data_IF_309437872816
#
_entry.id   IF_309437872816
#
_cell.length_a   1.000
_cell.length_b   1.000
_cell.length_c   1.000
_cell.angle_alpha   90.00
_cell.angle_beta   90.00
_cell.angle_gamma   90.00
#
_symmetry.space_group_name_H-M   'P 1'
#
loop_
_entity.id
_entity.type
_entity.pdbx_description
1 polymer ?
2 non-polymer ?
3 non-polymer ?
4 water ?
#
# COMPACT_ATOMS: atom_id res chain seq x y z
N UNK A 3 -18.67 15.12 2.41
CA UNK A 3 -18.32 15.58 1.01
C UNK A 3 -16.88 15.12 0.71
N UNK A 4 -16.72 14.22 -0.25
CA UNK A 4 -15.40 13.66 -0.53
C UNK A 4 -14.66 14.60 -1.48
N UNK A 5 -13.34 14.73 -1.29
CA UNK A 5 -12.51 15.48 -2.28
C UNK A 5 -11.20 14.75 -2.46
N UNK A 6 -10.74 14.62 -3.71
CA UNK A 6 -9.42 13.96 -3.90
C UNK A 6 -8.25 14.86 -3.45
N UNK A 7 -8.49 16.17 -3.27
CA UNK A 7 -7.46 17.09 -2.80
C UNK A 7 -7.51 17.40 -1.32
N UNK A 8 -8.21 16.58 -0.52
CA UNK A 8 -8.21 16.74 0.95
C UNK A 8 -8.11 15.35 1.61
N UNK A 9 -7.83 15.30 2.92
CA UNK A 9 -7.90 14.02 3.60
C UNK A 9 -9.34 13.69 3.99
N UNK A 10 -9.79 12.47 3.68
CA UNK A 10 -11.19 12.15 3.87
C UNK A 10 -11.29 11.19 5.03
N UNK A 11 -12.30 11.38 5.91
CA UNK A 11 -12.43 10.47 7.08
C UNK A 11 -12.95 9.09 6.57
N UNK A 12 -12.96 8.09 7.43
CA UNK A 12 -13.34 6.75 6.97
C UNK A 12 -14.78 6.70 6.44
N UNK A 13 -15.71 7.38 7.11
CA UNK A 13 -17.09 7.37 6.60
C UNK A 13 -17.15 7.83 5.12
N UNK A 14 -16.39 8.88 4.82
CA UNK A 14 -16.31 9.50 3.49
C UNK A 14 -15.67 8.58 2.47
N UNK A 15 -14.58 7.95 2.88
CA UNK A 15 -13.84 7.05 1.98
C UNK A 15 -14.67 5.80 1.73
N UNK A 16 -15.35 5.32 2.78
CA UNK A 16 -16.25 4.14 2.60
C UNK A 16 -17.42 4.45 1.59
N UNK A 17 -18.09 5.59 1.77
CA UNK A 17 -19.13 6.02 0.84
C UNK A 17 -18.52 6.22 -0.55
N UNK A 18 -17.28 6.74 -0.62
CA UNK A 18 -16.56 6.93 -1.91
C UNK A 18 -16.32 5.59 -2.63
N UNK A 19 -15.85 4.55 -1.92
CA UNK A 19 -15.74 3.23 -2.56
C UNK A 19 -17.03 2.75 -3.24
N UNK A 20 -18.17 3.00 -2.63
CA UNK A 20 -19.44 2.54 -3.15
C UNK A 20 -19.82 3.39 -4.33
N UNK A 21 -19.69 4.70 -4.18
CA UNK A 21 -20.11 5.65 -5.22
C UNK A 21 -19.25 5.55 -6.49
N UNK A 22 -17.93 5.38 -6.29
CA UNK A 22 -17.01 5.29 -7.42
C UNK A 22 -17.24 4.01 -8.17
N UNK A 23 -17.59 2.96 -7.44
CA UNK A 23 -17.96 1.71 -8.04
C UNK A 23 -19.26 1.91 -8.83
N UNK A 24 -20.30 2.48 -8.23
CA UNK A 24 -21.58 2.73 -8.97
C UNK A 24 -21.45 3.57 -10.19
N UNK A 25 -20.59 4.60 -10.14
CA UNK A 25 -20.48 5.56 -11.25
C UNK A 25 -19.66 4.96 -12.40
N UNK A 26 -18.88 3.88 -12.13
CA UNK A 26 -17.94 3.33 -13.16
C UNK A 26 -18.06 1.83 -13.26
N UNK A 27 -19.27 1.30 -13.54
CA UNK A 27 -19.45 -0.16 -13.43
C UNK A 27 -18.67 -0.94 -14.52
N UNK A 28 -18.30 -0.31 -15.62
CA UNK A 28 -17.50 -1.05 -16.56
C UNK A 28 -16.03 -1.21 -16.19
N UNK A 29 -15.57 -0.49 -15.15
CA UNK A 29 -14.15 -0.42 -14.81
C UNK A 29 -13.87 -0.83 -13.39
N UNK A 30 -14.88 -0.71 -12.53
CA UNK A 30 -14.69 -0.98 -11.11
C UNK A 30 -15.75 -1.94 -10.52
N UNK A 31 -15.27 -2.90 -9.72
CA UNK A 31 -16.17 -3.62 -8.85
C UNK A 31 -15.63 -3.60 -7.41
N UNK A 32 -16.51 -3.76 -6.43
CA UNK A 32 -16.08 -3.63 -5.02
C UNK A 32 -16.36 -4.94 -4.21
N UNK A 33 -15.45 -5.41 -3.39
CA UNK A 33 -15.81 -6.52 -2.49
C UNK A 33 -15.27 -6.18 -1.12
N UNK A 34 -15.61 -6.98 -0.09
CA UNK A 34 -14.99 -6.79 1.25
C UNK A 34 -14.17 -8.05 1.47
N UNK A 35 -12.93 -7.94 1.89
CA UNK A 35 -12.12 -9.14 1.98
C UNK A 35 -12.05 -9.69 3.41
N UNK A 36 -12.69 -8.98 4.33
CA UNK A 36 -12.65 -9.37 5.71
C UNK A 36 -13.18 -8.22 6.51
N UNK A 37 -13.16 -8.37 7.83
CA UNK A 37 -13.55 -7.26 8.67
C UNK A 37 -12.41 -7.00 9.65
N UNK A 38 -12.37 -5.80 10.22
CA UNK A 38 -11.29 -5.40 11.08
C UNK A 38 -11.58 -5.95 12.53
N UNK A 39 -10.61 -5.75 13.44
CA UNK A 39 -10.81 -5.99 14.83
C UNK A 39 -12.17 -5.46 15.31
N UNK A 40 -12.47 -4.20 14.94
CA UNK A 40 -13.71 -3.56 15.37
C UNK A 40 -14.92 -3.90 14.52
N UNK A 41 -14.70 -4.68 13.48
CA UNK A 41 -15.83 -5.17 12.66
C UNK A 41 -16.15 -4.35 11.42
N UNK A 42 -15.25 -3.43 11.04
CA UNK A 42 -15.49 -2.63 9.83
C UNK A 42 -15.14 -3.47 8.60
N UNK A 43 -15.88 -3.30 7.50
CA UNK A 43 -15.57 -3.97 6.24
C UNK A 43 -14.30 -3.51 5.60
N UNK A 44 -13.39 -4.42 5.30
CA UNK A 44 -12.20 -4.05 4.56
C UNK A 44 -12.49 -4.08 3.03
N UNK A 45 -12.77 -2.94 2.43
CA UNK A 45 -13.12 -2.92 1.05
C UNK A 45 -11.92 -3.00 0.10
N UNK A 46 -12.16 -3.63 -1.03
CA UNK A 46 -11.17 -3.80 -2.06
C UNK A 46 -11.81 -3.45 -3.39
N UNK A 47 -11.12 -2.60 -4.18
CA UNK A 47 -11.63 -2.19 -5.49
C UNK A 47 -10.89 -2.95 -6.57
N UNK A 48 -11.57 -3.58 -7.51
CA UNK A 48 -10.93 -4.20 -8.64
C UNK A 48 -11.09 -3.26 -9.83
N UNK A 49 -9.97 -2.66 -10.25
CA UNK A 49 -10.02 -1.64 -11.32
C UNK A 49 -9.46 -2.25 -12.60
N UNK A 50 -10.26 -2.27 -13.66
CA UNK A 50 -9.85 -2.83 -14.96
C UNK A 50 -11.09 -3.17 -15.79
N UNK A 51 -10.96 -3.15 -17.11
CA UNK A 51 -12.01 -3.62 -18.01
C UNK A 51 -11.97 -5.17 -17.98
N UNK A 52 -13.13 -5.85 -17.74
CA UNK A 52 -13.18 -7.35 -17.83
C UNK A 52 -12.49 -7.93 -19.08
N UNK A 53 -11.83 -9.08 -18.92
CA UNK A 53 -11.32 -9.83 -20.07
C UNK A 53 -10.76 -11.15 -19.54
N UNK A 54 -10.28 -12.04 -20.44
CA UNK A 54 -9.93 -13.42 -20.05
C UNK A 54 -8.53 -13.45 -19.46
N UNK A 55 -8.39 -14.20 -18.38
CA UNK A 55 -7.08 -14.59 -17.85
C UNK A 55 -6.20 -13.37 -17.70
N UNK A 56 -6.71 -12.32 -17.07
CA UNK A 56 -5.92 -11.09 -16.98
C UNK A 56 -4.97 -11.16 -15.77
N UNK A 57 -3.70 -10.78 -15.98
CA UNK A 57 -2.81 -10.66 -14.80
C UNK A 57 -3.22 -9.50 -13.94
N UNK A 58 -2.69 -9.41 -12.73
CA UNK A 58 -3.11 -8.35 -11.83
C UNK A 58 -1.92 -7.78 -11.07
N UNK A 59 -2.11 -6.53 -10.65
CA UNK A 59 -1.28 -5.87 -9.73
C UNK A 59 -2.09 -5.54 -8.45
N UNK A 60 -1.50 -5.78 -7.28
CA UNK A 60 -2.19 -5.54 -6.07
C UNK A 60 -1.54 -4.33 -5.41
N UNK A 61 -2.33 -3.36 -4.99
CA UNK A 61 -1.80 -2.19 -4.27
C UNK A 61 -2.64 -1.90 -3.06
N UNK A 62 -2.01 -1.73 -1.90
CA UNK A 62 -2.73 -1.29 -0.69
C UNK A 62 -2.14 -0.01 -0.15
N UNK A 63 -3.01 0.73 0.54
CA UNK A 63 -2.64 1.96 1.26
C UNK A 63 -3.14 1.83 2.68
N UNK A 64 -2.68 2.73 3.54
CA UNK A 64 -3.26 2.79 4.87
C UNK A 64 -2.94 1.63 5.78
N UNK A 65 -1.80 0.94 5.58
CA UNK A 65 -1.30 0.05 6.65
C UNK A 65 -1.18 0.78 7.99
N UNK A 66 -0.66 2.01 7.94
CA UNK A 66 -0.31 2.72 9.17
C UNK A 66 -1.16 3.95 9.25
N UNK A 67 -1.81 4.12 10.39
CA UNK A 67 -3.00 4.96 10.50
C UNK A 67 -2.65 6.41 10.22
N UNK A 68 -1.50 6.85 10.74
CA UNK A 68 -1.14 8.28 10.69
C UNK A 68 -0.62 8.73 9.31
N UNK A 69 -0.39 7.78 8.41
CA UNK A 69 0.22 8.08 7.11
C UNK A 69 -0.82 8.51 6.06
N UNK A 70 -1.49 9.65 6.31
CA UNK A 70 -2.73 10.04 5.61
C UNK A 70 -2.54 10.24 4.11
N UNK A 71 -1.31 10.57 3.72
CA UNK A 71 -1.02 10.78 2.30
C UNK A 71 -1.10 9.39 1.57
N UNK A 72 -0.84 8.28 2.30
CA UNK A 72 -0.97 6.94 1.73
C UNK A 72 -2.44 6.72 1.28
N UNK A 73 -3.37 6.91 2.21
CA UNK A 73 -4.83 6.71 1.89
C UNK A 73 -5.21 7.58 0.74
N UNK A 74 -4.75 8.85 0.79
CA UNK A 74 -5.09 9.80 -0.29
C UNK A 74 -4.57 9.28 -1.64
N UNK A 75 -3.42 8.65 -1.62
CA UNK A 75 -2.85 8.21 -2.87
C UNK A 75 -3.71 7.08 -3.54
N UNK A 76 -4.21 6.14 -2.75
CA UNK A 76 -4.96 5.05 -3.39
C UNK A 76 -6.20 5.65 -3.98
N UNK A 77 -6.79 6.61 -3.31
CA UNK A 77 -7.94 7.29 -3.93
C UNK A 77 -7.54 8.00 -5.24
N UNK A 78 -6.40 8.69 -5.22
CA UNK A 78 -5.92 9.39 -6.43
C UNK A 78 -5.70 8.43 -7.59
N UNK A 79 -5.14 7.26 -7.29
CA UNK A 79 -4.92 6.29 -8.35
C UNK A 79 -6.23 5.95 -9.08
N UNK A 80 -7.28 5.73 -8.27
CA UNK A 80 -8.61 5.40 -8.83
C UNK A 80 -9.18 6.58 -9.63
N UNK A 81 -9.05 7.78 -9.07
CA UNK A 81 -9.38 9.03 -9.75
C UNK A 81 -8.78 9.08 -11.17
N UNK A 82 -7.48 8.81 -11.25
CA UNK A 82 -6.75 8.84 -12.50
C UNK A 82 -7.24 7.79 -13.46
N UNK A 83 -7.38 6.55 -12.98
CA UNK A 83 -7.89 5.46 -13.81
C UNK A 83 -9.24 5.84 -14.42
N UNK A 84 -10.17 6.34 -13.64
CA UNK A 84 -11.47 6.64 -14.24
C UNK A 84 -11.46 7.88 -15.11
N UNK A 85 -10.70 8.89 -14.69
CA UNK A 85 -10.67 10.13 -15.48
C UNK A 85 -10.03 9.96 -16.87
N UNK A 86 -8.93 9.22 -16.92
CA UNK A 86 -8.05 9.18 -18.08
C UNK A 86 -8.22 7.93 -18.94
N UNK A 87 -8.96 6.94 -18.44
CA UNK A 87 -9.32 5.80 -19.28
C UNK A 87 -9.94 6.23 -20.60
N UNK A 88 -9.35 5.82 -21.73
CA UNK A 88 -9.93 6.12 -23.04
C UNK A 88 -9.16 7.28 -23.70
N UNK A 89 -8.64 8.20 -22.86
CA UNK A 89 -7.89 9.39 -23.43
C UNK A 89 -6.39 9.28 -23.42
N UNK A 90 -5.87 8.50 -22.51
CA UNK A 90 -4.44 8.43 -22.39
C UNK A 90 -4.14 7.00 -22.73
N UNK A 91 -3.41 6.80 -23.80
CA UNK A 91 -3.00 5.47 -24.26
C UNK A 91 -2.46 4.46 -23.20
N UNK A 92 -1.62 4.89 -22.27
CA UNK A 92 -0.97 3.97 -21.36
C UNK A 92 -1.97 3.41 -20.35
N UNK A 93 -2.70 4.34 -19.73
CA UNK A 93 -3.64 3.96 -18.65
C UNK A 93 -4.71 3.07 -19.30
N UNK A 94 -5.10 3.42 -20.52
CA UNK A 94 -6.11 2.64 -21.23
C UNK A 94 -5.63 1.20 -21.47
N UNK A 95 -4.43 1.05 -22.08
CA UNK A 95 -3.80 -0.25 -22.19
C UNK A 95 -3.68 -0.98 -20.81
N UNK A 96 -3.18 -0.31 -19.80
CA UNK A 96 -3.10 -0.95 -18.46
C UNK A 96 -4.42 -1.57 -18.03
N UNK A 97 -5.48 -0.77 -18.11
CA UNK A 97 -6.80 -1.21 -17.61
C UNK A 97 -7.44 -2.28 -18.50
N UNK A 98 -7.15 -2.23 -19.81
CA UNK A 98 -7.62 -3.25 -20.73
C UNK A 98 -6.98 -4.64 -20.52
N UNK A 99 -5.70 -4.61 -20.16
CA UNK A 99 -4.89 -5.81 -20.14
C UNK A 99 -4.64 -6.37 -18.75
N UNK A 100 -4.70 -5.53 -17.73
CA UNK A 100 -4.47 -5.98 -16.33
C UNK A 100 -5.60 -5.52 -15.43
N UNK A 101 -5.74 -6.19 -14.30
CA UNK A 101 -6.63 -5.73 -13.25
C UNK A 101 -5.75 -5.16 -12.16
N UNK A 102 -6.22 -4.08 -11.54
CA UNK A 102 -5.61 -3.50 -10.35
C UNK A 102 -6.51 -3.71 -9.19
N UNK A 103 -6.02 -4.44 -8.18
CA UNK A 103 -6.74 -4.51 -6.91
C UNK A 103 -6.21 -3.41 -6.05
N UNK A 104 -7.06 -2.47 -5.68
CA UNK A 104 -6.70 -1.33 -4.86
C UNK A 104 -7.43 -1.43 -3.55
N UNK A 105 -6.65 -1.54 -2.49
CA UNK A 105 -7.21 -1.64 -1.18
C UNK A 105 -6.97 -0.29 -0.50
N UNK A 106 -7.99 0.59 -0.45
CA UNK A 106 -7.72 1.98 -0.08
C UNK A 106 -7.29 2.16 1.32
N UNK A 107 -7.78 1.32 2.23
CA UNK A 107 -7.35 1.48 3.62
C UNK A 107 -7.37 0.12 4.32
N UNK A 108 -6.18 -0.37 4.70
CA UNK A 108 -6.12 -1.65 5.36
C UNK A 108 -6.50 -1.49 6.83
N UNK A 109 -5.88 -0.52 7.54
CA UNK A 109 -6.00 -0.41 9.00
C UNK A 109 -7.06 0.65 9.25
N UNK A 110 -8.32 0.27 8.95
CA UNK A 110 -9.41 1.17 9.06
C UNK A 110 -9.57 1.60 10.51
N UNK A 111 -9.31 0.69 11.46
CA UNK A 111 -9.66 1.02 12.86
C UNK A 111 -8.69 2.09 13.34
N UNK A 112 -7.43 1.90 12.97
CA UNK A 112 -6.37 2.88 13.33
C UNK A 112 -6.68 4.21 12.67
N UNK A 113 -7.13 4.17 11.41
CA UNK A 113 -7.43 5.39 10.69
C UNK A 113 -8.53 6.19 11.38
N UNK A 114 -9.66 5.53 11.73
CA UNK A 114 -10.70 6.20 12.49
C UNK A 114 -10.10 6.84 13.78
N UNK A 115 -9.28 6.08 14.49
CA UNK A 115 -8.69 6.61 15.74
C UNK A 115 -7.80 7.89 15.53
N UNK A 116 -7.08 7.96 14.38
CA UNK A 116 -6.29 9.18 14.10
C UNK A 116 -7.21 10.38 13.84
N UNK A 117 -8.43 10.11 13.38
CA UNK A 117 -9.39 11.18 13.22
C UNK A 117 -10.10 11.56 14.54
N UNK A 118 -10.32 10.61 15.45
CA UNK A 118 -11.18 10.93 16.60
C UNK A 118 -10.37 11.25 17.83
N UNK A 119 -9.19 10.65 18.00
CA UNK A 119 -8.51 10.68 19.30
C UNK A 119 -6.99 10.99 19.23
N UNK A 120 -6.28 10.46 18.23
CA UNK A 120 -4.82 10.58 18.27
C UNK A 120 -4.25 10.55 16.89
N UNK A 121 -3.91 11.73 16.37
CA UNK A 121 -3.48 11.90 15.00
C UNK A 121 -2.19 11.06 14.66
N UNK A 122 -1.42 10.75 15.70
CA UNK A 122 -0.14 10.12 15.46
C UNK A 122 -0.16 8.59 15.74
N UNK A 123 -1.34 7.99 15.83
CA UNK A 123 -1.46 6.53 16.01
C UNK A 123 -0.96 5.82 14.75
N UNK A 124 -0.31 4.66 14.91
CA UNK A 124 0.31 3.93 13.79
C UNK A 124 -0.29 2.52 13.66
N UNK A 125 -0.42 1.82 14.81
CA UNK A 125 -0.78 0.37 14.87
C UNK A 125 -2.26 0.08 14.58
N UNK A 126 -2.64 -1.20 14.64
CA UNK A 126 -4.09 -1.55 14.63
C UNK A 126 -4.67 -1.09 15.96
N UNK A 127 -5.97 -1.36 16.19
CA UNK A 127 -6.59 -1.05 17.49
C UNK A 127 -7.06 -2.28 18.32
N UNK A 128 -6.42 -3.42 18.06
CA UNK A 128 -6.74 -4.62 18.78
C UNK A 128 -6.09 -4.63 20.18
N UNK A 129 -6.57 -5.50 21.07
CA UNK A 129 -6.09 -5.60 22.45
C UNK A 129 -4.99 -6.64 22.52
N UNK A 130 -4.24 -6.62 23.61
CA UNK A 130 -3.15 -7.55 23.85
C UNK A 130 -3.27 -8.19 25.22
N UNK A 131 -2.94 -9.49 25.31
CA UNK A 131 -2.97 -10.24 26.60
C UNK A 131 -2.04 -9.55 27.57
N UNK A 132 -2.47 -9.40 28.83
CA UNK A 132 -1.53 -9.10 29.92
C UNK A 132 -1.17 -7.63 30.09
N UNK A 133 -1.82 -6.72 29.32
CA UNK A 133 -1.50 -5.30 29.36
C UNK A 133 -2.73 -4.54 28.87
N UNK A 134 -2.80 -3.24 29.12
CA UNK A 134 -3.83 -2.40 28.52
C UNK A 134 -3.34 -1.74 27.22
N UNK A 135 -2.06 -1.88 26.86
CA UNK A 135 -1.55 -1.29 25.63
C UNK A 135 -2.28 -1.88 24.39
N UNK A 136 -2.58 -1.01 23.44
CA UNK A 136 -3.37 -1.38 22.27
C UNK A 136 -2.55 -1.48 20.99
N UNK A 137 -2.80 -2.55 20.22
CA UNK A 137 -2.48 -2.63 18.82
C UNK A 137 -1.22 -3.36 18.45
N UNK A 138 -1.17 -3.76 17.18
CA UNK A 138 -0.05 -4.45 16.60
C UNK A 138 0.42 -3.69 15.36
N UNK A 139 1.72 -3.77 15.05
CA UNK A 139 2.22 -3.09 13.85
C UNK A 139 1.91 -4.01 12.69
N UNK A 140 0.96 -3.62 11.77
CA UNK A 140 0.59 -4.59 10.76
C UNK A 140 1.77 -4.92 9.83
N UNK A 141 2.75 -4.00 9.76
CA UNK A 141 3.89 -4.25 8.86
C UNK A 141 5.01 -4.90 9.62
N UNK A 142 4.73 -5.39 10.84
CA UNK A 142 5.58 -6.38 11.46
C UNK A 142 4.81 -7.70 11.67
N UNK A 143 3.61 -7.81 11.07
CA UNK A 143 2.67 -8.94 11.41
C UNK A 143 2.60 -10.07 10.36
N UNK A 144 3.36 -9.95 9.29
CA UNK A 144 3.38 -10.96 8.24
C UNK A 144 4.38 -12.04 8.48
N UNK A 145 4.11 -13.22 7.94
CA UNK A 145 4.99 -14.36 8.12
C UNK A 145 6.24 -14.37 7.24
N UNK A 146 7.15 -13.45 7.57
CA UNK A 146 8.42 -13.24 6.82
C UNK A 146 9.49 -12.84 7.82
N UNK A 147 10.32 -13.79 8.19
CA UNK A 147 11.22 -13.67 9.36
C UNK A 147 10.54 -13.10 10.59
N UNK A 148 9.29 -13.55 10.81
CA UNK A 148 8.37 -12.94 11.78
C UNK A 148 8.98 -12.71 13.15
N UNK A 149 8.96 -11.44 13.54
CA UNK A 149 9.36 -10.93 14.86
C UNK A 149 10.83 -11.06 15.15
N UNK A 150 11.69 -10.99 14.13
CA UNK A 150 13.09 -11.24 14.37
C UNK A 150 14.05 -10.09 14.36
N UNK A 151 13.82 -9.04 13.62
CA UNK A 151 14.76 -7.95 13.71
C UNK A 151 13.98 -6.75 13.31
N UNK A 152 14.19 -5.63 14.00
CA UNK A 152 13.51 -4.41 13.65
C UNK A 152 12.02 -4.50 14.00
N UNK A 153 11.69 -5.45 14.88
CA UNK A 153 10.31 -5.57 15.40
C UNK A 153 10.42 -5.75 16.86
N UNK A 154 9.46 -5.21 17.61
CA UNK A 154 9.43 -5.36 19.05
C UNK A 154 8.53 -6.52 19.52
N UNK A 155 8.95 -7.14 20.59
CA UNK A 155 8.11 -8.11 21.31
C UNK A 155 7.24 -7.44 22.40
N UNK A 156 7.39 -6.14 22.63
CA UNK A 156 6.64 -5.48 23.67
C UNK A 156 5.34 -4.91 23.02
N UNK A 157 4.15 -5.35 23.49
CA UNK A 157 2.85 -4.92 22.97
C UNK A 157 2.67 -3.39 23.09
N UNK A 158 3.46 -2.76 23.98
CA UNK A 158 3.35 -1.29 24.16
C UNK A 158 4.21 -0.51 23.17
N UNK A 159 4.94 -1.22 22.30
CA UNK A 159 5.86 -0.56 21.38
C UNK A 159 5.21 -0.35 20.03
N UNK A 160 5.67 0.65 19.30
CA UNK A 160 5.10 1.01 18.02
C UNK A 160 5.39 0.00 16.89
N UNK A 161 6.38 -0.88 17.07
CA UNK A 161 6.68 -1.90 16.03
C UNK A 161 6.36 -3.32 16.57
N UNK A 162 5.45 -3.39 17.54
CA UNK A 162 5.04 -4.66 18.10
C UNK A 162 4.59 -5.64 17.02
N UNK A 163 5.16 -6.83 17.05
CA UNK A 163 5.00 -7.80 15.93
C UNK A 163 3.65 -8.57 16.03
N UNK A 164 2.94 -8.43 17.16
CA UNK A 164 1.70 -9.19 17.42
C UNK A 164 1.96 -10.49 18.20
N UNK A 165 0.88 -11.16 18.57
CA UNK A 165 1.01 -12.46 19.32
C UNK A 165 1.48 -13.63 18.43
N UNK A 166 1.32 -13.52 17.11
CA UNK A 166 1.74 -14.53 16.14
C UNK A 166 1.67 -13.87 14.78
N UNK A 167 2.39 -14.39 13.78
CA UNK A 167 2.21 -13.91 12.40
C UNK A 167 0.72 -14.07 12.02
N UNK A 168 0.18 -13.05 11.37
CA UNK A 168 -1.24 -12.97 10.95
C UNK A 168 -2.25 -13.00 12.10
N UNK A 169 -1.83 -12.52 13.27
CA UNK A 169 -2.67 -12.52 14.44
C UNK A 169 -3.76 -11.45 14.22
N UNK A 170 -3.52 -10.46 13.36
CA UNK A 170 -4.51 -9.38 13.18
C UNK A 170 -5.48 -9.79 12.15
N UNK A 171 -6.76 -9.47 12.40
CA UNK A 171 -7.75 -9.73 11.41
C UNK A 171 -7.44 -9.12 10.00
N UNK A 172 -6.88 -7.91 10.02
CA UNK A 172 -6.63 -7.18 8.77
C UNK A 172 -5.51 -7.81 7.95
N UNK A 173 -4.42 -8.27 8.62
CA UNK A 173 -3.31 -8.83 7.90
C UNK A 173 -3.67 -10.28 7.48
N UNK A 174 -4.38 -11.04 8.33
CA UNK A 174 -4.97 -12.29 7.88
C UNK A 174 -5.84 -12.10 6.59
N UNK A 175 -6.65 -11.07 6.56
CA UNK A 175 -7.55 -10.91 5.43
C UNK A 175 -6.76 -10.62 4.16
N UNK A 176 -5.72 -9.76 4.29
CA UNK A 176 -4.88 -9.40 3.11
C UNK A 176 -4.06 -10.62 2.63
N UNK A 177 -3.43 -11.35 3.55
CA UNK A 177 -2.67 -12.53 3.17
C UNK A 177 -3.58 -13.59 2.56
N UNK A 178 -4.79 -13.74 3.11
CA UNK A 178 -5.71 -14.71 2.50
C UNK A 178 -6.07 -14.30 1.08
N UNK A 179 -6.34 -13.02 0.86
CA UNK A 179 -6.73 -12.59 -0.45
C UNK A 179 -5.62 -12.90 -1.46
N UNK A 180 -4.38 -12.56 -1.05
CA UNK A 180 -3.22 -12.75 -1.94
C UNK A 180 -2.97 -14.23 -2.18
N UNK A 181 -3.04 -15.07 -1.12
CA UNK A 181 -2.88 -16.52 -1.30
C UNK A 181 -3.95 -17.06 -2.28
N UNK A 182 -5.18 -16.63 -2.14
CA UNK A 182 -6.28 -17.16 -2.98
C UNK A 182 -6.18 -16.72 -4.43
N UNK A 183 -5.36 -15.70 -4.70
CA UNK A 183 -5.25 -15.07 -6.04
C UNK A 183 -3.82 -15.03 -6.54
N UNK A 184 -2.96 -15.91 -6.01
CA UNK A 184 -1.55 -15.93 -6.33
C UNK A 184 -1.25 -16.16 -7.82
N UNK A 185 -1.99 -17.04 -8.47
CA UNK A 185 -1.69 -17.30 -9.83
C UNK A 185 -1.93 -16.08 -10.78
N UNK A 186 -2.70 -15.08 -10.35
CA UNK A 186 -2.94 -13.93 -11.24
C UNK A 186 -2.18 -12.65 -10.81
N UNK A 187 -1.87 -12.55 -9.52
CA UNK A 187 -1.21 -11.34 -9.01
C UNK A 187 0.29 -11.39 -9.35
N UNK A 188 0.71 -10.48 -10.24
CA UNK A 188 2.08 -10.46 -10.70
C UNK A 188 2.99 -9.43 -9.97
N UNK A 189 2.37 -8.47 -9.30
CA UNK A 189 3.12 -7.40 -8.60
C UNK A 189 2.38 -7.02 -7.35
N UNK A 190 3.12 -6.65 -6.32
CA UNK A 190 2.54 -6.23 -5.07
C UNK A 190 3.11 -4.85 -4.74
N UNK A 191 2.24 -3.85 -4.61
CA UNK A 191 2.69 -2.47 -4.21
C UNK A 191 2.10 -2.04 -2.89
N UNK A 192 2.90 -1.52 -1.94
CA UNK A 192 2.33 -1.13 -0.68
C UNK A 192 2.72 0.31 -0.33
N UNK A 193 1.76 1.17 -0.12
CA UNK A 193 2.05 2.59 -0.04
C UNK A 193 2.11 3.09 1.44
N UNK A 194 3.23 3.74 1.80
CA UNK A 194 3.49 4.29 3.13
C UNK A 194 3.99 5.73 2.99
N UNK A 195 4.16 6.43 4.13
CA UNK A 195 4.91 7.69 4.19
C UNK A 195 5.55 7.75 5.57
N UNK A 196 6.48 8.67 5.84
CA UNK A 196 7.15 9.51 4.81
C UNK A 196 8.63 9.03 4.63
N UNK A 197 9.37 9.70 3.75
CA UNK A 197 10.86 9.78 3.64
C UNK A 197 11.27 9.60 2.18
N UNK A 198 10.30 9.48 1.26
CA UNK A 198 10.64 9.47 -0.20
C UNK A 198 11.56 8.36 -0.65
N UNK A 199 11.02 7.15 -0.76
CA UNK A 199 11.86 5.97 -1.07
C UNK A 199 11.02 5.00 -1.90
N UNK A 200 11.70 4.20 -2.71
CA UNK A 200 11.12 3.02 -3.35
C UNK A 200 11.92 1.83 -2.87
N UNK A 201 11.32 0.96 -2.08
CA UNK A 201 12.07 -0.16 -1.42
C UNK A 201 11.61 -1.48 -2.02
N UNK A 202 12.48 -2.48 -2.02
CA UNK A 202 12.09 -3.83 -2.39
C UNK A 202 12.79 -4.79 -1.41
N UNK A 203 12.49 -6.09 -1.49
CA UNK A 203 12.98 -7.01 -0.48
C UNK A 203 14.55 -7.06 -0.50
N UNK A 204 15.22 -7.39 0.61
CA UNK A 204 14.57 -7.78 1.85
C UNK A 204 14.77 -6.81 3.00
N UNK A 205 13.79 -6.77 3.91
CA UNK A 205 13.86 -6.04 5.15
C UNK A 205 14.03 -7.00 6.33
N UNK A 206 13.68 -8.27 6.19
CA UNK A 206 13.77 -9.13 7.37
C UNK A 206 15.14 -9.65 7.68
N UNK A 207 16.05 -9.60 6.72
CA UNK A 207 17.49 -9.93 6.98
C UNK A 207 18.23 -9.14 5.88
N UNK A 208 19.54 -9.01 6.02
CA UNK A 208 20.38 -8.42 4.98
C UNK A 208 20.63 -9.52 3.97
N UNK A 209 19.63 -9.68 3.08
CA UNK A 209 19.78 -10.59 1.95
C UNK A 209 19.06 -10.00 0.79
N UNK A 210 19.39 -10.48 -0.42
CA UNK A 210 18.92 -9.91 -1.65
C UNK A 210 18.12 -10.96 -2.35
N UNK A 211 17.07 -10.51 -3.06
CA UNK A 211 16.20 -11.32 -3.85
C UNK A 211 16.91 -11.84 -5.09
N UNK A 212 16.48 -12.98 -5.55
CA UNK A 212 17.05 -13.61 -6.72
C UNK A 212 17.17 -12.61 -7.91
N UNK A 213 16.15 -11.79 -8.10
CA UNK A 213 16.09 -10.86 -9.23
C UNK A 213 16.48 -9.46 -8.79
N UNK A 214 17.41 -9.38 -7.85
CA UNK A 214 17.97 -8.13 -7.36
C UNK A 214 18.30 -7.11 -8.49
N UNK A 215 19.08 -7.53 -9.49
CA UNK A 215 19.51 -6.58 -10.49
C UNK A 215 18.28 -5.99 -11.15
N UNK A 216 17.31 -6.85 -11.48
CA UNK A 216 16.10 -6.36 -12.17
C UNK A 216 15.27 -5.41 -11.30
N UNK A 217 15.07 -5.77 -10.02
CA UNK A 217 14.34 -4.86 -9.16
C UNK A 217 15.10 -3.56 -8.89
N UNK A 218 16.42 -3.65 -8.72
CA UNK A 218 17.22 -2.46 -8.51
C UNK A 218 17.07 -1.49 -9.72
N UNK A 219 17.25 -2.02 -10.91
CA UNK A 219 17.10 -1.19 -12.13
C UNK A 219 15.74 -0.57 -12.29
N UNK A 220 14.73 -1.37 -11.97
CA UNK A 220 13.35 -0.90 -12.07
C UNK A 220 13.10 0.26 -11.07
N UNK A 221 13.56 0.08 -9.83
CA UNK A 221 13.37 1.05 -8.75
C UNK A 221 14.10 2.35 -9.14
N UNK A 222 15.32 2.20 -9.63
CA UNK A 222 16.11 3.37 -10.12
C UNK A 222 15.44 4.16 -11.22
N UNK A 223 14.88 3.48 -12.22
CA UNK A 223 14.17 4.13 -13.29
C UNK A 223 12.86 4.75 -12.86
N UNK A 224 12.20 4.12 -11.89
CA UNK A 224 10.93 4.66 -11.37
C UNK A 224 11.19 5.93 -10.55
N UNK A 225 12.25 5.95 -9.74
CA UNK A 225 12.60 7.20 -9.07
C UNK A 225 13.00 8.32 -10.00
N UNK A 226 13.64 7.95 -11.10
CA UNK A 226 14.07 8.89 -12.13
C UNK A 226 12.81 9.48 -12.77
N UNK A 227 11.87 8.59 -13.07
CA UNK A 227 10.57 9.02 -13.62
C UNK A 227 9.75 9.97 -12.67
N UNK A 228 9.70 9.60 -11.39
CA UNK A 228 9.01 10.41 -10.39
C UNK A 228 9.59 11.82 -10.36
N UNK A 229 10.91 11.93 -10.40
CA UNK A 229 11.56 13.27 -10.31
C UNK A 229 11.29 14.16 -11.50
N UNK A 230 10.86 13.61 -12.62
CA UNK A 230 10.68 14.44 -13.80
C UNK A 230 9.67 15.57 -13.57
N UNK A 231 8.73 15.34 -12.64
CA UNK A 231 7.59 16.22 -12.62
C UNK A 231 7.90 17.51 -11.79
N UNK A 232 8.42 17.33 -10.57
CA UNK A 232 8.67 18.45 -9.65
C UNK A 232 10.09 18.43 -9.09
N UNK A 233 10.87 17.47 -9.54
CA UNK A 233 12.24 17.29 -9.00
C UNK A 233 12.36 16.61 -7.66
N UNK A 234 11.30 15.96 -7.20
CA UNK A 234 11.32 15.39 -5.89
C UNK A 234 12.30 14.21 -5.92
N UNK A 235 13.16 14.17 -4.91
CA UNK A 235 14.24 13.18 -4.81
C UNK A 235 13.91 11.99 -3.92
N UNK A 236 13.92 10.80 -4.51
CA UNK A 236 13.67 9.60 -3.77
C UNK A 236 14.99 8.81 -3.70
N UNK A 237 15.16 8.01 -2.67
CA UNK A 237 16.21 6.97 -2.71
C UNK A 237 15.52 5.62 -2.97
N UNK A 238 16.31 4.57 -3.18
CA UNK A 238 15.72 3.26 -3.48
C UNK A 238 16.71 2.16 -3.11
N UNK A 239 16.15 0.98 -2.93
CA UNK A 239 16.98 -0.26 -2.84
C UNK A 239 16.33 -1.23 -1.86
N UNK A 240 17.10 -2.26 -1.43
CA UNK A 240 16.56 -3.29 -0.52
C UNK A 240 16.17 -2.62 0.81
N UNK A 241 15.03 -3.00 1.35
CA UNK A 241 14.58 -2.40 2.59
C UNK A 241 15.60 -2.31 3.72
N UNK A 242 16.28 -3.40 4.02
CA UNK A 242 17.09 -3.43 5.22
C UNK A 242 18.20 -2.35 5.22
N UNK A 243 18.79 -2.11 4.05
CA UNK A 243 19.94 -1.21 3.97
C UNK A 243 19.52 0.13 3.47
N UNK A 244 18.31 0.27 2.94
CA UNK A 244 17.86 1.54 2.44
C UNK A 244 17.04 2.33 3.47
N UNK A 245 16.23 1.63 4.28
CA UNK A 245 15.58 2.35 5.36
C UNK A 245 16.03 1.77 6.73
N UNK A 246 15.70 0.53 7.03
CA UNK A 246 16.25 -0.14 8.28
C UNK A 246 15.75 -1.59 8.25
N UNK A 247 16.40 -2.49 9.00
CA UNK A 247 15.79 -3.87 9.05
C UNK A 247 14.37 -3.81 9.69
N UNK A 248 13.46 -4.65 9.23
CA UNK A 248 12.08 -4.60 9.77
C UNK A 248 11.42 -5.89 9.33
N UNK A 249 11.50 -6.93 10.18
CA UNK A 249 10.89 -8.21 9.88
C UNK A 249 9.37 -8.17 9.88
N UNK A 250 8.76 -9.13 9.18
CA UNK A 250 7.31 -9.35 9.21
C UNK A 250 6.63 -8.39 8.25
N UNK A 251 7.37 -7.91 7.23
CA UNK A 251 6.77 -6.94 6.32
C UNK A 251 5.92 -7.58 5.24
N UNK A 252 4.88 -6.88 4.76
CA UNK A 252 4.03 -7.49 3.71
C UNK A 252 4.73 -7.63 2.35
N UNK A 253 5.55 -6.64 1.99
CA UNK A 253 6.35 -6.77 0.74
C UNK A 253 7.28 -7.99 0.73
N UNK A 254 7.97 -8.29 1.84
CA UNK A 254 8.85 -9.45 1.90
C UNK A 254 8.04 -10.74 1.86
N UNK A 255 6.91 -10.71 2.56
CA UNK A 255 5.98 -11.87 2.58
C UNK A 255 5.43 -12.16 1.20
N UNK A 256 4.86 -11.14 0.53
CA UNK A 256 4.43 -11.24 -0.85
C UNK A 256 5.50 -11.78 -1.82
N UNK A 257 6.73 -11.27 -1.68
CA UNK A 257 7.82 -11.70 -2.49
C UNK A 257 8.14 -13.18 -2.28
N UNK A 258 8.16 -13.60 -1.02
CA UNK A 258 8.39 -15.00 -0.68
C UNK A 258 7.24 -15.96 -1.13
N UNK A 259 6.07 -15.41 -1.43
CA UNK A 259 4.96 -16.15 -2.08
C UNK A 259 5.26 -16.42 -3.57
N UNK A 260 6.26 -15.73 -4.14
CA UNK A 260 6.62 -15.84 -5.53
C UNK A 260 6.21 -14.60 -6.32
N UNK A 261 5.72 -13.54 -5.68
CA UNK A 261 5.34 -12.34 -6.49
C UNK A 261 6.63 -11.56 -6.70
N UNK A 262 7.15 -11.62 -7.92
CA UNK A 262 8.50 -11.18 -8.23
C UNK A 262 8.73 -9.66 -8.15
N UNK A 263 7.66 -8.88 -8.31
CA UNK A 263 7.72 -7.42 -8.28
C UNK A 263 7.00 -6.99 -7.02
N UNK A 264 7.78 -6.68 -5.98
CA UNK A 264 7.18 -6.34 -4.72
C UNK A 264 7.87 -5.07 -4.23
N UNK A 265 7.11 -3.96 -4.10
CA UNK A 265 7.69 -2.69 -3.65
C UNK A 265 6.91 -2.05 -2.55
N UNK A 266 7.62 -1.35 -1.66
CA UNK A 266 7.02 -0.43 -0.70
C UNK A 266 7.45 0.96 -1.08
N UNK A 267 6.48 1.83 -1.19
CA UNK A 267 6.68 3.24 -1.48
C UNK A 267 6.62 4.04 -0.18
N UNK A 268 7.55 4.99 0.01
CA UNK A 268 7.51 5.91 1.13
C UNK A 268 7.34 7.31 0.52
N UNK A 269 6.13 7.86 0.56
CA UNK A 269 5.85 9.12 -0.11
C UNK A 269 6.49 10.32 0.59
N UNK A 270 6.05 11.52 0.20
CA UNK A 270 6.53 12.79 0.80
C UNK A 270 6.17 12.93 2.30
N UNK A 271 6.90 13.75 3.04
CA UNK A 271 8.05 14.50 2.60
C UNK A 271 9.31 13.84 3.21
N UNK A 272 10.35 14.62 3.57
CA UNK A 272 11.53 14.01 4.23
C UNK A 272 11.59 14.45 5.66
N UNK A 273 10.50 14.94 6.22
CA UNK A 273 10.48 15.17 7.65
C UNK A 273 10.06 16.56 8.08
N UNK A 274 9.97 17.49 7.15
CA UNK A 274 9.56 18.89 7.51
C UNK A 274 8.18 18.86 8.17
N UNK A 275 7.23 18.24 7.46
CA UNK A 275 5.90 17.97 7.99
C UNK A 275 5.71 16.52 8.43
N UNK A 276 6.48 15.56 7.86
CA UNK A 276 6.40 14.15 8.25
C UNK A 276 5.00 13.62 7.95
N UNK A 277 4.34 13.03 8.96
CA UNK A 277 2.99 12.44 8.82
C UNK A 277 1.91 13.46 8.59
N UNK A 278 2.15 14.69 9.05
CA UNK A 278 1.15 15.77 8.95
C UNK A 278 1.36 16.58 7.65
N UNK A 279 1.59 15.90 6.52
CA UNK A 279 1.81 16.57 5.26
C UNK A 279 0.56 17.38 4.92
N UNK A 280 0.69 18.68 4.59
CA UNK A 280 -0.51 19.50 4.44
C UNK A 280 -1.28 19.10 3.21
N UNK A 281 -2.59 19.37 3.25
CA UNK A 281 -3.48 19.01 2.16
C UNK A 281 -3.00 19.70 0.83
N UNK A 282 -2.33 20.85 0.95
CA UNK A 282 -1.92 21.53 -0.27
C UNK A 282 -0.86 20.78 -1.03
N UNK A 283 -0.21 19.79 -0.41
CA UNK A 283 0.74 18.88 -1.10
C UNK A 283 0.12 17.62 -1.68
N UNK A 284 -1.17 17.38 -1.45
CA UNK A 284 -1.82 16.15 -1.94
C UNK A 284 -1.67 15.98 -3.44
N UNK A 285 -2.07 17.02 -4.16
CA UNK A 285 -2.06 17.01 -5.62
C UNK A 285 -0.69 16.67 -6.19
N UNK A 286 0.34 17.47 -5.82
CA UNK A 286 1.70 17.26 -6.38
C UNK A 286 2.22 15.88 -5.98
N UNK A 287 2.03 15.50 -4.71
CA UNK A 287 2.54 14.20 -4.25
C UNK A 287 1.92 13.10 -5.05
N UNK A 288 0.59 13.11 -5.20
CA UNK A 288 -0.09 11.98 -5.92
C UNK A 288 0.29 11.97 -7.40
N UNK A 289 0.35 13.15 -8.03
CA UNK A 289 0.71 13.20 -9.43
C UNK A 289 2.09 12.66 -9.71
N UNK A 290 3.09 13.02 -8.89
CA UNK A 290 4.46 12.54 -9.22
C UNK A 290 4.54 11.01 -8.88
N UNK A 291 3.83 10.59 -7.82
CA UNK A 291 3.81 9.14 -7.45
C UNK A 291 3.12 8.34 -8.59
N UNK A 292 2.11 8.93 -9.23
CA UNK A 292 1.42 8.24 -10.37
C UNK A 292 2.46 7.89 -11.41
N UNK A 293 3.45 8.75 -11.58
CA UNK A 293 4.43 8.50 -12.67
C UNK A 293 5.26 7.25 -12.37
N UNK A 294 5.69 7.13 -11.12
CA UNK A 294 6.40 5.91 -10.67
C UNK A 294 5.52 4.66 -10.77
N UNK A 295 4.28 4.79 -10.33
CA UNK A 295 3.42 3.59 -10.28
C UNK A 295 3.13 3.15 -11.70
N UNK A 296 2.86 4.10 -12.60
CA UNK A 296 2.62 3.76 -14.01
C UNK A 296 3.88 3.20 -14.64
N UNK A 297 5.05 3.63 -14.16
CA UNK A 297 6.29 3.10 -14.76
C UNK A 297 6.47 1.60 -14.42
N UNK A 298 6.30 1.32 -13.12
CA UNK A 298 6.30 -0.08 -12.63
C UNK A 298 5.23 -0.91 -13.37
N UNK A 299 4.03 -0.33 -13.53
CA UNK A 299 2.92 -1.06 -14.20
C UNK A 299 3.30 -1.38 -15.62
N UNK A 300 3.83 -0.39 -16.33
CA UNK A 300 4.23 -0.63 -17.72
C UNK A 300 5.34 -1.69 -17.86
N UNK A 301 6.31 -1.65 -16.95
CA UNK A 301 7.38 -2.65 -16.95
C UNK A 301 6.78 -4.07 -16.75
N UNK A 302 5.91 -4.21 -15.74
CA UNK A 302 5.25 -5.51 -15.40
C UNK A 302 4.53 -6.01 -16.65
N UNK A 303 3.76 -5.11 -17.25
CA UNK A 303 3.00 -5.47 -18.48
C UNK A 303 3.90 -5.97 -19.58
N UNK A 304 5.03 -5.28 -19.76
CA UNK A 304 5.95 -5.61 -20.83
C UNK A 304 6.86 -6.78 -20.53
N UNK A 305 6.87 -7.31 -19.30
CA UNK A 305 7.79 -8.41 -18.95
C UNK A 305 7.03 -9.62 -18.39
N UNK A 306 5.84 -9.87 -18.91
CA UNK A 306 4.97 -11.00 -18.43
C UNK A 306 5.61 -12.34 -18.82
#
# INVERSE_FOLDING_TARGET
TTGHSYEKYNNWETIEAWTKQVTSENPDLISRTAIGTTFLGNNIYLLKVGKPGPNKPAIFMDCGFHAREWISHAFCQWFVREAVLTYGYESHMTEFLNKLDFYVLPVLNIDGYIYTWTKNRMWRKTRSTNAGTTCIGTDPNRNFDAGWCTTGASTDPCDETYCGSAAESEKETKALADFIRNNLSSIKAYLTIHSYSQMILYPYSYDYKLPENNAELNNLAKAAVKELATLYGTKYTYGPGATTIYPAAGGSDDWAYDQGIKYSFTFELRDKGRYGFILPESQIQATCEETMLAIKYVTNYVLGHL
#
